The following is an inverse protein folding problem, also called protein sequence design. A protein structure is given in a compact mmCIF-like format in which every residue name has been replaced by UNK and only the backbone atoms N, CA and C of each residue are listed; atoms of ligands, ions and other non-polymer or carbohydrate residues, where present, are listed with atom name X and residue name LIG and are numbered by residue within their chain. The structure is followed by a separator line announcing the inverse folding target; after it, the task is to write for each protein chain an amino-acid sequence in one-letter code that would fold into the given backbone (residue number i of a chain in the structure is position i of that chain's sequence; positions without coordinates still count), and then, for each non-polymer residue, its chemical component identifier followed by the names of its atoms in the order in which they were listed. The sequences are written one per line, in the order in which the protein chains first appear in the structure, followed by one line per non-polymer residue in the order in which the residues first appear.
data_IF_498192890040
#
_entry.id   IF_498192890040
#
_cell.length_a   1.000
_cell.length_b   1.000
_cell.length_c   1.000
_cell.angle_alpha   90.00
_cell.angle_beta   90.00
_cell.angle_gamma   90.00
#
_symmetry.space_group_name_H-M   'P 1'
#
loop_
_entity.id
_entity.type
_entity.pdbx_description
1 polymer ?
#
# COMPACT_ATOMS: atom_id res chain seq x y z
N UNK A 1 -26.84 -0.35 1.85
CA UNK A 1 -27.00 1.29 1.66
C UNK A 1 -28.12 1.90 2.40
N UNK A 2 -28.99 1.15 2.73
CA UNK A 2 -30.05 1.77 3.50
C UNK A 2 -29.56 1.97 4.76
N UNK A 3 -28.97 1.06 5.41
CA UNK A 3 -28.42 0.96 6.93
C UNK A 3 -27.53 2.32 7.50
N UNK A 4 -26.91 2.49 6.53
CA UNK A 4 -25.91 4.04 6.23
C UNK A 4 -26.85 5.59 6.25
N UNK A 5 -27.95 5.01 5.47
CA UNK A 5 -28.74 6.25 5.36
C UNK A 5 -29.50 6.16 6.63
N UNK A 6 -30.29 5.50 6.95
CA UNK A 6 -30.54 5.47 8.48
C UNK A 6 -29.88 5.96 9.85
N UNK A 7 -28.52 5.40 9.83
CA UNK A 7 -27.93 6.09 10.82
C UNK A 7 -27.64 7.39 10.96
N UNK A 8 -27.56 7.70 8.91
CA UNK A 8 -27.27 9.38 9.39
C UNK A 8 -28.39 10.13 9.81
N UNK A 9 -29.82 9.87 9.06
CA UNK A 9 -30.93 10.30 9.65
C UNK A 9 -31.10 10.66 11.45
N UNK A 10 -30.68 9.39 11.74
CA UNK A 10 -30.95 9.34 13.64
C UNK A 10 -29.92 9.89 13.94
N UNK A 11 -28.63 10.33 13.42
CA UNK A 11 -27.56 11.13 14.21
C UNK A 11 -28.06 12.64 13.93
N UNK A 12 -28.75 13.13 12.64
CA UNK A 12 -28.68 14.29 12.85
C UNK A 12 -30.29 14.43 13.73
N UNK A 13 -31.38 13.41 13.62
CA UNK A 13 -32.16 13.59 14.64
C UNK A 13 -31.69 13.71 15.95
N UNK A 14 -31.04 13.22 16.35
CA UNK A 14 -30.29 13.40 18.35
C UNK A 14 -29.46 15.07 18.01
N UNK A 15 -28.58 15.23 16.78
CA UNK A 15 -28.57 16.78 17.38
C UNK A 15 -29.18 17.95 17.08
N UNK A 16 -30.21 17.73 16.31
CA UNK A 16 -31.60 18.56 16.07
C UNK A 16 -31.98 18.27 17.64
N UNK A 17 -32.08 17.93 18.49
CA UNK A 17 -32.61 17.27 19.66
C UNK A 17 -32.06 18.12 20.83
N UNK A 18 -30.69 17.86 20.44
CA UNK A 18 -29.77 18.54 21.38
C UNK A 18 -29.22 20.46 20.88
N UNK A 19 -29.77 20.82 19.73
CA UNK A 19 -30.12 21.96 19.32
C UNK A 19 -28.84 22.52 18.65
N UNK A 20 -27.74 21.41 17.99
CA UNK A 20 -26.35 21.91 17.74
C UNK A 20 -26.89 22.00 16.46
N UNK A 21 -27.82 21.50 15.22
CA UNK A 21 -28.14 21.92 13.67
C UNK A 21 -29.72 22.39 13.70
N UNK A 22 -29.22 23.59 13.09
CA UNK A 22 -30.85 24.23 12.54
C UNK A 22 -32.04 23.49 12.03
N UNK A 23 -33.28 23.63 12.19
CA UNK A 23 -34.26 22.74 11.87
C UNK A 23 -34.11 22.66 10.75
N UNK A 24 -33.48 23.23 9.50
CA UNK A 24 -33.76 23.66 8.35
C UNK A 24 -32.28 23.29 7.59
N UNK A 25 -31.48 22.68 8.37
CA UNK A 25 -30.05 22.20 8.17
C UNK A 25 -29.85 21.16 6.72
N UNK A 26 -29.68 22.03 5.84
CA UNK A 26 -29.20 20.91 4.25
C UNK A 26 -29.00 19.47 4.41
N UNK A 27 -29.35 18.44 3.46
CA UNK A 27 -28.47 17.16 3.99
C UNK A 27 -27.05 16.97 3.04
N UNK A 28 -25.89 16.84 3.40
CA UNK A 28 -24.80 17.41 2.79
C UNK A 28 -24.89 16.31 1.51
N UNK A 29 -25.32 15.14 1.45
CA UNK A 29 -25.15 14.34 0.84
C UNK A 29 -26.97 13.96 -0.01
N UNK A 30 -26.69 13.39 -1.54
CA UNK A 30 -28.06 13.33 -2.37
C UNK A 30 -28.25 11.50 -1.76
N UNK A 31 -29.93 11.14 -1.91
CA UNK A 31 -30.32 10.01 -1.86
C UNK A 31 -30.03 9.50 -3.38
N UNK A 32 -30.18 7.74 -2.89
CA UNK A 32 -30.22 7.51 -4.13
C UNK A 32 -31.86 7.36 -4.97
N UNK A 33 -32.47 7.62 -4.08
CA UNK A 33 -33.85 8.65 -4.92
C UNK A 33 -33.81 9.23 -5.76
N UNK A 34 -32.54 10.47 -4.70
CA UNK A 34 -32.80 11.80 -5.76
C UNK A 34 -31.79 11.58 -6.83
N UNK A 35 -30.64 10.55 -6.91
CA UNK A 35 -29.17 10.54 -7.75
C UNK A 35 -29.90 9.85 -9.02
N UNK A 36 -30.95 9.19 -8.99
CA UNK A 36 -31.62 7.80 -9.65
C UNK A 36 -32.15 8.15 -11.00
N UNK A 37 -32.62 9.38 -10.89
CA UNK A 37 -33.58 9.82 -11.84
C UNK A 37 -32.40 11.13 -12.88
N UNK A 38 -31.71 11.71 -12.02
CA UNK A 38 -30.07 12.48 -12.39
C UNK A 38 -29.26 11.99 -13.16
N UNK A 39 -29.28 10.40 -12.82
CA UNK A 39 -27.94 9.06 -13.67
C UNK A 39 -28.69 8.86 -14.85
N UNK A 40 -30.34 8.08 -14.88
CA UNK A 40 -31.10 7.42 -15.31
C UNK A 40 -30.95 8.71 -17.38
N UNK A 41 -31.18 9.80 -16.68
CA UNK A 41 -30.86 10.85 -18.12
C UNK A 41 -29.63 11.19 -18.59
N UNK A 42 -28.51 10.49 -18.47
CA UNK A 42 -27.19 10.43 -18.91
C UNK A 42 -27.13 9.06 -19.94
N UNK A 43 -26.01 8.99 -20.55
CA UNK A 43 -25.65 8.15 -20.84
C UNK A 43 -24.84 7.10 -20.20
N UNK A 44 -25.18 6.21 -19.22
CA UNK A 44 -23.96 5.41 -18.29
C UNK A 44 -23.59 4.06 -18.51
N UNK A 45 -22.44 3.46 -18.31
CA UNK A 45 -21.94 2.14 -18.97
C UNK A 45 -21.75 1.60 -17.52
N UNK A 46 -22.48 0.56 -17.01
CA UNK A 46 -22.84 -0.73 -15.65
C UNK A 46 -22.02 -1.38 -16.47
N UNK A 47 -20.83 -1.76 -15.31
CA UNK A 47 -20.30 -2.92 -15.14
C UNK A 47 -20.73 -3.88 -13.91
N UNK A 48 -21.03 -5.12 -14.14
CA UNK A 48 -21.30 -6.05 -13.26
C UNK A 48 -20.53 -7.32 -13.58
N UNK A 49 -20.37 -7.85 -12.16
CA UNK A 49 -19.80 -9.59 -12.54
C UNK A 49 -20.53 -10.53 -12.67
N UNK A 50 -21.89 -10.02 -12.52
CA UNK A 50 -23.08 -10.86 -13.13
C UNK A 50 -24.14 -10.31 -14.29
N UNK A 51 -24.17 -11.56 -14.36
CA UNK A 51 -25.39 -11.20 -15.54
C UNK A 51 -26.68 -10.39 -15.24
N UNK A 52 -26.72 -9.21 -15.85
CA UNK A 52 -28.17 -8.35 -14.91
C UNK A 52 -29.61 -9.32 -15.18
N UNK A 53 -30.26 -9.28 -14.42
CA UNK A 53 -31.55 -10.24 -14.47
C UNK A 53 -32.45 -8.89 -15.59
N UNK A 54 -31.69 -7.60 -16.01
CA UNK A 54 -32.89 -6.98 -16.47
C UNK A 54 -32.73 -6.71 -17.81
N UNK A 55 -33.32 -7.00 -19.22
CA UNK A 55 -33.53 -7.22 -20.36
C UNK A 55 -32.54 -6.18 -20.97
N UNK A 56 -31.54 -5.41 -20.46
CA UNK A 56 -31.10 -4.66 -21.09
C UNK A 56 -29.75 -5.26 -21.76
N UNK A 57 -29.56 -4.25 -23.51
CA UNK A 57 -28.16 -4.88 -24.21
C UNK A 57 -27.03 -5.28 -23.44
N UNK A 58 -26.46 -6.08 -22.70
CA UNK A 58 -25.52 -6.70 -21.89
C UNK A 58 -24.34 -6.99 -23.08
N UNK A 59 -23.00 -6.71 -22.77
CA UNK A 59 -21.74 -7.06 -23.79
C UNK A 59 -20.88 -8.04 -22.66
N UNK A 60 -21.31 -9.24 -22.71
CA UNK A 60 -20.42 -10.22 -22.10
C UNK A 60 -18.67 -9.92 -22.43
N UNK A 61 -18.13 -9.36 -21.26
CA UNK A 61 -16.47 -9.48 -21.09
C UNK A 61 -16.54 -11.11 -20.92
N UNK A 62 -15.31 -11.39 -21.57
CA UNK A 62 -15.04 -13.41 -21.18
C UNK A 62 -13.65 -13.08 -20.34
N UNK A 63 -13.73 -11.97 -18.91
CA UNK A 63 -13.01 -12.35 -18.18
C UNK A 63 -12.86 -13.57 -16.91
N UNK A 64 -11.82 -14.82 -16.94
CA UNK A 64 -11.62 -15.34 -15.71
C UNK A 64 -10.75 -15.21 -14.95
N UNK A 65 -10.38 -15.74 -13.51
CA UNK A 65 -9.16 -15.51 -12.36
C UNK A 65 -7.92 -15.95 -13.30
N UNK A 66 -6.68 -15.36 -13.12
CA UNK A 66 -5.66 -15.87 -13.90
C UNK A 66 -4.89 -17.11 -12.79
N UNK A 67 -4.78 -17.92 -13.51
CA UNK A 67 -4.12 -19.06 -12.39
C UNK A 67 -3.36 -18.89 -11.95
N UNK A 68 -3.14 -19.16 -10.61
CA UNK A 68 -2.48 -18.86 -9.26
C UNK A 68 -0.92 -19.93 -9.12
N UNK A 69 0.01 -19.77 -8.91
CA UNK A 69 1.24 -20.67 -9.09
C UNK A 69 1.80 -20.39 -7.34
N UNK A 70 1.21 -19.81 -6.48
CA UNK A 70 1.78 -19.89 -5.05
C UNK A 70 3.01 -19.47 -4.50
N UNK A 71 3.75 -19.20 -5.57
CA UNK A 71 5.16 -18.60 -5.35
C UNK A 71 6.31 -19.28 -5.96
N UNK A 72 5.51 -20.44 -6.28
CA UNK A 72 6.18 -21.59 -7.41
C UNK A 72 6.93 -20.69 -8.99
N UNK A 73 7.75 -19.83 -8.94
CA UNK A 73 8.54 -19.45 -9.72
C UNK A 73 8.47 -20.09 -11.21
N UNK A 74 9.46 -21.18 -10.90
CA UNK A 74 9.67 -22.08 -12.11
C UNK A 74 8.65 -22.70 -12.78
N UNK A 75 7.54 -23.10 -12.19
CA UNK A 75 5.94 -23.84 -12.93
C UNK A 75 5.37 -22.68 -13.02
N UNK A 76 5.22 -21.37 -12.85
CA UNK A 76 5.30 -19.74 -13.84
C UNK A 76 5.82 -19.87 -15.04
N UNK A 77 7.39 -19.76 -15.04
CA UNK A 77 8.45 -19.72 -16.28
C UNK A 77 7.90 -20.49 -17.43
N UNK A 78 7.57 -21.98 -16.84
CA UNK A 78 7.56 -22.73 -17.66
C UNK A 78 6.28 -22.41 -18.38
N UNK A 79 5.23 -22.34 -18.08
CA UNK A 79 3.80 -22.23 -18.15
C UNK A 79 3.71 -20.81 -19.38
N UNK A 80 4.39 -19.68 -18.71
CA UNK A 80 4.69 -18.56 -19.87
C UNK A 80 5.35 -19.09 -20.81
N UNK A 81 6.44 -19.59 -20.75
CA UNK A 81 7.22 -20.28 -22.03
C UNK A 81 5.81 -20.68 -23.01
N UNK A 82 5.26 -21.39 -22.56
CA UNK A 82 4.12 -22.80 -22.87
C UNK A 82 3.03 -21.30 -23.90
N UNK A 83 2.56 -20.52 -22.98
CA UNK A 83 1.91 -19.91 -23.42
C UNK A 83 2.07 -19.03 -23.99
N UNK A 84 3.39 -18.60 -24.39
CA UNK A 84 4.39 -17.70 -25.31
C UNK A 84 4.54 -18.54 -26.84
N UNK A 85 4.72 -20.13 -26.97
CA UNK A 85 4.84 -20.97 -28.02
C UNK A 85 3.29 -20.91 -28.48
N UNK A 86 2.06 -20.72 -27.43
CA UNK A 86 1.04 -20.62 -28.25
C UNK A 86 0.22 -19.29 -28.73
N UNK A 87 1.52 -18.31 -28.78
CA UNK A 87 0.61 -17.12 -29.52
C UNK A 87 -0.05 -16.59 -28.30
N UNK A 88 0.03 -16.58 -27.35
CA UNK A 88 -0.84 -16.04 -26.00
C UNK A 88 -0.16 -14.40 -25.97
N UNK A 89 -0.79 -13.51 -25.34
CA UNK A 89 -0.33 -12.06 -25.17
C UNK A 89 -0.20 -12.49 -23.20
N UNK A 90 1.24 -12.13 -23.17
CA UNK A 90 1.25 -11.75 -21.97
C UNK A 90 1.88 -10.86 -21.14
N UNK A 91 1.07 -10.55 -20.06
CA UNK A 91 1.42 -8.83 -19.61
C UNK A 91 1.90 -9.29 -17.78
N UNK A 92 2.43 -9.20 -17.69
CA UNK A 92 2.89 -9.11 -15.95
C UNK A 92 3.17 -7.73 -15.50
N UNK A 93 2.10 -7.44 -14.10
CA UNK A 93 2.68 -6.42 -13.55
C UNK A 93 3.06 -6.74 -12.20
N UNK A 94 3.83 -6.14 -11.75
CA UNK A 94 5.27 -6.74 -10.95
C UNK A 94 5.47 -5.21 -9.70
N UNK A 95 5.99 -5.07 -8.79
CA UNK A 95 6.75 -4.05 -7.89
C UNK A 95 8.11 -4.80 -8.47
N UNK A 96 8.35 -5.80 -8.11
CA UNK A 96 9.67 -6.16 -8.64
C UNK A 96 10.38 -6.44 -10.01
N UNK A 97 9.68 -5.71 -10.75
CA UNK A 97 9.49 -5.74 -12.22
C UNK A 97 11.12 -6.11 -12.96
N UNK A 98 12.45 -5.15 -12.46
CA UNK A 98 13.36 -5.03 -12.55
C UNK A 98 13.94 -6.35 -12.46
N UNK A 99 13.91 -6.78 -10.84
CA UNK A 99 14.20 -8.22 -10.83
C UNK A 99 13.51 -9.86 -11.22
N UNK A 100 12.13 -9.69 -11.64
CA UNK A 100 11.43 -10.55 -12.83
C UNK A 100 11.70 -10.12 -14.13
N UNK A 101 12.41 -9.59 -14.67
CA UNK A 101 13.32 -9.48 -15.90
C UNK A 101 15.02 -9.95 -15.76
N UNK A 102 15.39 -10.04 -14.96
CA UNK A 102 16.87 -10.43 -14.71
C UNK A 102 16.17 -12.03 -14.67
N UNK A 103 15.70 -12.71 -14.35
CA UNK A 103 14.58 -13.86 -13.95
C UNK A 103 14.34 -14.86 -14.93
N UNK A 104 13.66 -13.93 -15.84
CA UNK A 104 13.25 -14.32 -17.21
C UNK A 104 14.21 -14.34 -18.54
N UNK A 105 15.39 -13.64 -18.19
CA UNK A 105 16.24 -13.18 -19.29
C UNK A 105 17.48 -15.06 -18.84
N UNK A 106 17.64 -15.23 -17.90
CA UNK A 106 18.13 -16.26 -17.40
C UNK A 106 17.81 -17.68 -18.03
N UNK A 107 16.00 -17.18 -18.02
CA UNK A 107 15.11 -18.49 -18.97
C UNK A 107 15.42 -18.18 -20.52
N UNK A 108 16.07 -17.32 -20.75
CA UNK A 108 15.76 -16.90 -22.77
C UNK A 108 14.65 -15.95 -22.84
N UNK A 109 13.71 -15.23 -21.65
CA UNK A 109 12.95 -14.71 -22.05
C UNK A 109 12.69 -13.04 -21.84
N UNK A 110 13.26 -12.48 -23.08
CA UNK A 110 13.93 -11.20 -23.13
C UNK A 110 12.20 -10.38 -22.92
N UNK A 111 12.22 -9.68 -21.97
CA UNK A 111 11.17 -8.67 -21.03
C UNK A 111 11.79 -7.32 -19.89
N UNK A 112 11.93 -6.47 -20.81
CA UNK A 112 12.62 -5.49 -20.56
C UNK A 112 11.15 -4.94 -19.51
N UNK A 113 11.44 -4.03 -18.09
CA UNK A 113 10.16 -3.36 -17.83
C UNK A 113 9.97 -2.32 -18.09
N UNK A 114 8.54 -2.31 -18.52
CA UNK A 114 8.06 -0.77 -18.65
C UNK A 114 7.00 0.10 -17.57
N UNK A 115 7.22 1.40 -17.94
CA UNK A 115 6.20 1.89 -16.59
C UNK A 115 4.71 2.32 -17.07
N UNK A 116 4.30 1.95 -18.78
CA UNK A 116 3.20 1.94 -18.98
C UNK A 116 3.14 1.22 -20.22
N UNK A 117 1.75 0.69 -20.69
CA UNK A 117 1.46 0.20 -21.86
C UNK A 117 0.10 1.02 -22.81
N UNK A 118 1.29 2.19 -23.44
CA UNK A 118 0.42 2.53 -24.44
C UNK A 118 -0.49 1.51 -25.91
N UNK A 119 0.47 0.93 -26.67
CA UNK A 119 -0.06 -0.25 -27.22
C UNK A 119 -0.45 -1.84 -26.77
N UNK A 120 -1.15 -1.83 -27.76
CA UNK A 120 -1.90 -3.18 -27.52
C UNK A 120 -0.35 -4.38 -27.98
N UNK A 121 -0.21 -5.09 -26.52
CA UNK A 121 1.06 -5.62 -27.32
C UNK A 121 0.45 -6.91 -27.79
N UNK A 122 1.62 -7.15 -28.77
CA UNK A 122 1.79 -8.30 -29.81
C UNK A 122 1.21 -9.51 -29.40
N UNK A 123 0.43 -10.38 -29.92
CA UNK A 123 0.53 -11.95 -29.66
C UNK A 123 1.56 -12.47 -29.39
N UNK A 124 1.82 -13.71 -28.96
CA UNK A 124 3.17 -14.26 -28.48
C UNK A 124 4.20 -13.01 -27.55
N UNK A 125 3.85 -12.07 -27.59
CA UNK A 125 4.78 -11.11 -26.56
C UNK A 125 4.89 -11.32 -24.80
N UNK A 126 5.94 -11.06 -24.06
CA UNK A 126 5.63 -11.10 -22.70
C UNK A 126 5.84 -9.34 -22.37
N UNK A 127 4.97 -8.70 -21.95
CA UNK A 127 4.87 -7.69 -21.76
C UNK A 127 5.12 -7.14 -19.48
N UNK A 128 6.40 -6.86 -19.58
CA UNK A 128 6.50 -6.70 -18.09
C UNK A 128 5.86 -5.24 -18.07
N UNK A 129 5.04 -5.10 -17.14
CA UNK A 129 5.40 -3.67 -16.46
C UNK A 129 5.23 -3.00 -15.09
N UNK A 130 6.41 -2.11 -14.83
CA UNK A 130 6.36 -1.97 -12.98
C UNK A 130 5.32 -1.29 -12.63
N UNK A 131 4.66 -2.14 -11.45
CA UNK A 131 3.23 -1.28 -10.89
C UNK A 131 3.16 -2.65 -9.74
N UNK A 132 1.40 -1.97 -9.57
CA UNK A 132 0.83 -3.27 -8.65
C UNK A 132 -0.68 -2.67 -9.01
N UNK A 133 -1.09 -4.65 -9.25
CA UNK A 133 -2.68 -4.74 -9.36
C UNK A 133 -3.06 -5.22 -7.93
N UNK A 134 -4.31 -5.45 -8.19
CA UNK A 134 -4.61 -6.46 -6.64
C UNK A 134 -4.74 -8.08 -7.21
N UNK A 135 -5.32 -8.58 -8.62
CA UNK A 135 -5.34 -9.87 -9.03
C UNK A 135 -5.38 -9.39 -10.79
N UNK A 136 -5.14 -10.74 -11.00
CA UNK A 136 -4.78 -10.80 -12.53
C UNK A 136 -6.09 -11.61 -13.01
N UNK A 137 -6.14 -11.50 -14.66
CA UNK A 137 -7.12 -12.17 -15.37
C UNK A 137 -6.61 -12.62 -16.70
N UNK A 138 -7.78 -13.66 -16.83
CA UNK A 138 -7.58 -14.05 -18.16
C UNK A 138 -9.11 -13.54 -18.90
N UNK A 139 -8.59 -12.67 -20.67
CA UNK A 139 -9.49 -13.05 -21.06
C UNK A 139 -9.85 -13.44 -22.62
N UNK A 140 -10.62 -14.06 -22.87
CA UNK A 140 -10.65 -14.54 -24.44
C UNK A 140 -9.94 -15.83 -24.08
N UNK A 141 -9.47 -16.56 -23.16
CA UNK A 141 -8.02 -17.15 -23.00
C UNK A 141 -6.68 -17.09 -24.12
N UNK A 142 -6.85 -15.85 -24.45
CA UNK A 142 -5.57 -15.42 -25.75
C UNK A 142 -4.46 -14.27 -24.83
N UNK A 143 -5.31 -13.80 -23.97
CA UNK A 143 -4.72 -12.28 -22.92
C UNK A 143 -4.82 -12.77 -21.32
N UNK A 144 -3.52 -12.99 -21.12
CA UNK A 144 -2.99 -13.41 -19.44
C UNK A 144 -2.62 -12.35 -19.07
N UNK A 145 -3.02 -11.27 -17.96
CA UNK A 145 -2.71 -10.85 -17.08
C UNK A 145 -2.48 -11.36 -15.68
N UNK A 146 -1.12 -11.22 -15.35
CA UNK A 146 -0.59 -11.78 -14.14
C UNK A 146 0.01 -10.42 -13.17
N UNK A 147 -0.32 -11.21 -11.74
CA UNK A 147 0.37 -9.90 -10.81
C UNK A 147 1.59 -11.07 -9.79
N UNK A 148 1.76 -9.83 -8.84
CA UNK A 148 2.11 -10.36 -7.80
C UNK A 148 1.67 -11.31 -7.25
N UNK A 149 0.16 -11.76 -6.78
CA UNK A 149 -0.51 -12.01 -6.65
C UNK A 149 -0.72 -13.92 -6.87
N UNK A 150 -0.53 -13.75 -8.07
CA UNK A 150 -0.67 -14.96 -8.70
C UNK A 150 0.89 -16.00 -8.94
N UNK A 151 2.11 -14.91 -8.91
CA UNK A 151 3.36 -15.36 -9.25
C UNK A 151 3.43 -15.67 -8.03
N UNK A 152 3.49 -14.68 -6.82
CA UNK A 152 4.05 -15.23 -5.70
C UNK A 152 3.31 -15.36 -4.74
N UNK A 153 1.90 -15.62 -4.78
CA UNK A 153 0.91 -15.87 -3.85
C UNK A 153 0.49 -15.15 -2.91
N UNK A 154 1.06 -13.47 -2.99
CA UNK A 154 0.98 -12.81 -1.87
C UNK A 154 0.86 -11.88 -2.24
N UNK A 155 -0.50 -10.96 -2.21
CA UNK A 155 -0.35 -9.55 -2.69
C UNK A 155 0.31 -8.02 -1.61
N UNK A 156 1.35 -7.89 -1.95
CA UNK A 156 1.89 -6.80 -0.79
C UNK A 156 1.10 -5.40 -1.70
N UNK A 157 -0.68 -5.83 -1.66
CA UNK A 157 -1.42 -4.76 -2.01
C UNK A 157 -0.97 -3.47 -1.03
N UNK A 158 -0.52 -2.56 -2.16
CA UNK A 158 -0.29 -1.16 -1.34
C UNK A 158 -1.19 -0.71 -0.90
N UNK A 159 -1.53 -0.75 0.26
CA UNK A 159 -3.03 -0.17 0.88
C UNK A 159 -2.67 1.24 0.19
N UNK A 160 -4.01 1.61 -0.64
CA UNK A 160 -4.36 3.23 -0.55
C UNK A 160 -4.93 3.08 0.63
N UNK A 161 -3.09 4.19 1.56
CA UNK A 161 -4.36 5.23 2.50
C UNK A 161 -5.26 5.69 2.07
N UNK A 162 -5.89 5.31 1.90
CA UNK A 162 -7.46 6.31 2.25
C UNK A 162 -7.09 7.42 2.80
N UNK A 163 -7.17 8.42 2.10
CA UNK A 163 -6.98 9.70 2.87
C UNK A 163 -8.74 9.65 3.41
N UNK A 164 -8.64 8.59 4.13
CA UNK A 164 -9.44 9.21 5.88
C UNK A 164 -8.90 10.47 5.76
N UNK A 165 -9.77 11.43 5.33
CA UNK A 165 -9.08 12.96 6.49
C UNK A 165 -9.14 12.51 7.60
N UNK A 166 -7.95 12.42 8.23
CA UNK A 166 -8.05 11.63 9.57
C UNK A 166 -8.80 12.93 10.48
N UNK A 167 -9.54 12.72 10.74
CA UNK A 167 -10.23 14.09 12.14
C UNK A 167 -8.95 14.48 12.51
N UNK A 168 -8.67 15.60 12.99
CA UNK A 168 -7.62 16.65 13.17
C UNK A 168 -7.11 16.28 14.79
N UNK A 169 -7.95 15.48 15.55
CA UNK A 169 -7.97 14.95 16.70
C UNK A 169 -7.84 13.50 17.45
N UNK A 170 -7.31 12.42 16.51
CA UNK A 170 -7.06 10.98 16.90
C UNK A 170 -5.92 10.50 16.67
N UNK A 171 -4.80 11.02 16.18
CA UNK A 171 -3.92 10.71 16.71
C UNK A 171 -2.75 11.69 18.04
N UNK A 172 -4.04 11.52 18.81
CA UNK A 172 -3.37 11.35 20.35
C UNK A 172 -2.44 10.07 20.40
N UNK A 173 -1.20 10.35 19.73
CA UNK A 173 -0.23 9.35 20.33
C UNK A 173 -0.21 9.52 22.22
N UNK A 174 -0.33 7.91 22.58
CA UNK A 174 -0.36 7.92 23.87
C UNK A 174 1.30 7.93 24.43
N UNK A 175 1.76 9.14 24.30
CA UNK A 175 2.83 9.62 24.63
C UNK A 175 2.49 10.20 26.15
N UNK A 176 3.51 9.79 27.00
CA UNK A 176 3.36 10.46 28.62
C UNK A 176 4.88 11.10 28.03
N UNK A 177 4.90 12.31 28.77
CA UNK A 177 6.18 12.80 29.47
C UNK A 177 7.42 11.93 29.49
N UNK A 178 8.68 11.88 29.20
CA UNK A 178 9.46 11.47 29.28
C UNK A 178 9.66 10.04 28.67
N UNK A 179 8.68 9.54 27.83
CA UNK A 179 8.74 8.67 26.89
C UNK A 179 9.78 9.30 25.71
N UNK A 180 10.45 8.02 25.50
CA UNK A 180 11.36 8.18 24.02
C UNK A 180 10.53 8.04 22.85
N UNK A 181 10.96 8.77 21.86
CA UNK A 181 10.68 9.00 20.67
C UNK A 181 11.40 8.83 19.74
N UNK A 182 10.76 8.69 17.87
CA UNK A 182 11.74 8.94 16.99
C UNK A 182 11.47 10.17 16.58
N UNK A 183 12.08 11.01 15.96
CA UNK A 183 11.98 12.18 14.88
C UNK A 183 12.83 11.83 14.06
N UNK A 184 11.87 11.29 12.61
CA UNK A 184 12.14 11.23 10.88
C UNK A 184 13.52 11.50 10.82
N UNK A 185 14.08 12.97 11.05
CA UNK A 185 15.28 13.56 10.34
C UNK A 185 16.42 13.23 11.47
N UNK A 186 16.09 13.67 12.39
CA UNK A 186 17.10 13.92 14.26
C UNK A 186 16.90 12.97 15.20
N UNK A 187 16.33 11.57 14.80
CA UNK A 187 16.39 10.11 15.83
C UNK A 187 15.92 10.47 17.07
N UNK A 188 16.94 9.73 17.96
CA UNK A 188 16.07 9.51 19.72
C UNK A 188 16.21 10.66 20.40
N UNK A 189 14.60 11.28 20.78
CA UNK A 189 14.84 11.65 21.66
C UNK A 189 13.81 11.68 22.83
N UNK A 190 13.44 12.74 24.00
CA UNK A 190 12.68 11.86 24.81
C UNK A 190 11.83 13.23 24.86
N UNK A 191 10.50 12.81 24.82
CA UNK A 191 9.47 13.67 25.16
C UNK A 191 9.48 14.59 26.15
N UNK A 192 9.57 15.82 26.20
CA UNK A 192 9.19 16.58 27.62
C UNK A 192 8.28 17.35 27.96
N UNK A 193 7.22 17.42 26.53
CA UNK A 193 5.57 18.03 26.78
C UNK A 193 5.39 18.42 25.41
N UNK A 194 3.89 19.50 26.01
CA UNK A 194 4.06 20.34 24.68
C UNK A 194 3.73 22.08 25.08
N UNK A 195 4.47 22.80 24.28
CA UNK A 195 4.34 24.01 24.73
C UNK A 195 3.55 24.84 24.03
N UNK A 196 2.67 26.18 24.37
CA UNK A 196 2.44 27.11 23.21
C UNK A 196 3.54 28.00 23.19
N UNK A 197 3.62 28.78 21.52
CA UNK A 197 4.47 29.79 21.60
C UNK A 197 3.51 30.87 20.30
N UNK A 198 3.96 31.64 21.11
CA UNK A 198 3.26 33.13 20.34
C UNK A 198 4.51 33.71 19.31
N UNK A 199 4.33 33.39 18.04
CA UNK A 199 4.80 33.91 16.63
C UNK A 199 4.25 34.49 15.52
N UNK A 200 4.07 35.82 15.26
CA UNK A 200 3.61 36.67 14.07
C UNK A 200 1.90 36.41 14.73
N UNK A 201 1.51 37.05 15.68
CA UNK A 201 -0.27 36.98 16.37
C UNK A 201 -0.60 35.80 16.09
N UNK A 202 0.12 35.01 15.89
CA UNK A 202 -0.78 33.25 15.59
C UNK A 202 -0.42 32.29 17.06
N UNK A 203 -1.14 31.90 18.08
CA UNK A 203 -0.89 30.85 19.12
C UNK A 203 -0.92 29.41 18.51
N UNK A 204 0.42 29.18 18.33
CA UNK A 204 0.42 27.61 17.71
C UNK A 204 1.35 26.87 18.93
N UNK A 205 0.91 25.69 19.18
CA UNK A 205 1.34 24.34 19.42
C UNK A 205 2.71 23.60 19.40
N UNK A 206 3.45 23.70 19.85
CA UNK A 206 4.69 23.03 19.92
C UNK A 206 4.84 21.91 20.81
N UNK A 207 5.34 20.57 20.11
CA UNK A 207 6.28 19.12 21.00
C UNK A 207 7.47 19.53 21.52
N UNK A 208 8.05 19.71 22.48
CA UNK A 208 8.57 19.54 23.06
C UNK A 208 10.02 18.45 23.09
N UNK A 209 11.09 17.99 22.49
CA UNK A 209 11.68 17.07 22.16
C UNK A 209 13.10 17.23 22.75
N UNK A 210 13.84 16.85 23.95
CA UNK A 210 14.91 16.22 24.41
C UNK A 210 15.98 15.03 23.79
N UNK A 211 17.10 16.07 23.09
CA UNK A 211 18.01 15.30 23.08
C UNK A 211 19.29 15.70 23.70
N UNK A 212 20.49 14.55 23.36
CA UNK A 212 21.33 14.52 24.01
C UNK A 212 22.31 15.74 24.59
N UNK A 213 23.30 15.89 25.33
CA UNK A 213 23.53 17.25 25.87
C UNK A 213 22.43 18.17 26.22
N UNK A 214 21.43 17.92 26.52
CA UNK A 214 20.47 18.93 26.49
C UNK A 214 19.44 20.13 25.93
N UNK A 215 20.26 19.39 24.42
CA UNK A 215 19.47 19.90 23.24
C UNK A 215 18.05 19.77 23.26
N UNK A 216 17.29 20.72 22.88
CA UNK A 216 15.57 20.81 22.51
C UNK A 216 15.20 21.36 21.11
N UNK A 217 14.40 20.50 20.13
CA UNK A 217 13.60 20.79 19.32
C UNK A 217 12.27 20.99 19.47
N UNK A 218 11.88 22.15 18.68
CA UNK A 218 10.51 22.32 18.35
C UNK A 218 9.80 21.93 17.61
N UNK A 219 8.89 20.70 17.98
CA UNK A 219 8.18 20.17 16.75
C UNK A 219 6.99 21.13 16.60
N UNK A 220 6.56 22.00 15.61
CA UNK A 220 4.95 22.07 15.35
C UNK A 220 3.90 20.88 15.31
N UNK A 221 2.88 21.32 15.68
CA UNK A 221 1.69 19.81 16.04
C UNK A 221 1.00 19.51 14.73
N UNK A 222 1.67 20.07 13.57
CA UNK A 222 1.03 20.29 12.05
C UNK A 222 2.11 19.27 11.68
N UNK A 223 3.20 19.10 12.35
CA UNK A 223 4.47 17.73 11.69
C UNK A 223 4.40 16.99 12.66
N UNK A 224 3.47 16.47 13.29
CA UNK A 224 3.74 15.49 14.29
C UNK A 224 3.70 13.88 13.51
N UNK A 225 3.37 14.33 12.51
CA UNK A 225 3.51 12.99 11.39
C UNK A 225 4.92 12.47 11.56
N UNK A 226 6.05 13.33 12.02
CA UNK A 226 7.04 12.82 11.76
C UNK A 226 8.04 12.54 12.97
N UNK A 227 7.02 12.35 14.18
CA UNK A 227 7.78 11.95 15.26
C UNK A 227 6.69 10.72 15.53
N UNK A 228 7.30 9.47 15.83
CA UNK A 228 6.83 8.31 16.61
C UNK A 228 7.42 7.30 17.70
N UNK A 229 6.82 7.23 18.77
CA UNK A 229 6.95 6.30 19.70
C UNK A 229 8.24 5.43 19.20
N UNK A 230 9.28 5.43 19.91
CA UNK A 230 10.33 4.40 20.53
C UNK A 230 9.91 3.26 20.67
N UNK A 231 9.97 2.13 19.81
CA UNK A 231 9.71 0.67 20.32
C UNK A 231 11.10 -0.23 20.50
N UNK A 232 12.04 -0.39 21.49
CA UNK A 232 12.94 -1.02 21.45
C UNK A 232 12.62 -2.67 21.61
N UNK A 233 13.87 -3.48 21.45
CA UNK A 233 13.70 -4.74 21.93
C UNK A 233 14.37 -5.57 23.03
N UNK A 234 14.73 -4.23 24.32
CA UNK A 234 15.25 -4.55 25.53
C UNK A 234 14.75 -3.26 26.23
N UNK A 235 14.62 -4.01 27.56
CA UNK A 235 14.53 -2.95 28.85
C UNK A 235 15.36 -2.18 29.18
N UNK A 236 16.53 -2.18 28.34
CA UNK A 236 17.58 -0.58 28.01
C UNK A 236 17.03 0.30 27.87
N UNK A 237 17.36 1.39 28.61
CA UNK A 237 16.49 2.80 27.78
C UNK A 237 17.80 3.80 26.91
N UNK A 238 17.20 3.88 25.42
CA UNK A 238 18.33 4.32 24.15
C UNK A 238 19.17 5.14 24.39
N UNK A 239 20.36 5.36 23.64
CA UNK A 239 20.93 6.25 23.30
C UNK A 239 20.20 7.37 23.08
N UNK A 240 19.85 8.47 23.38
CA UNK A 240 19.78 10.11 22.54
C UNK A 240 20.36 10.20 21.64
N UNK A 241 20.28 10.45 20.52
CA UNK A 241 20.25 11.26 19.15
C UNK A 241 21.38 13.22 19.85
N UNK A 242 22.07 12.93 19.11
CA UNK A 242 22.29 14.58 19.16
C UNK A 242 22.54 15.72 18.07
N UNK A 243 21.44 16.76 17.99
CA UNK A 243 20.98 17.43 17.13
C UNK A 243 22.20 18.02 16.13
N UNK A 244 22.46 18.51 15.07
CA UNK A 244 23.05 18.58 14.28
C UNK A 244 24.43 17.39 13.68
N UNK A 245 24.99 16.52 14.31
CA UNK A 245 25.20 15.43 14.00
C UNK A 245 24.83 14.40 12.87
N UNK A 246 25.92 14.12 12.31
CA UNK A 246 25.77 13.29 11.31
C UNK A 246 25.05 11.69 11.97
N UNK A 247 25.38 11.55 12.80
CA UNK A 247 25.34 10.20 13.67
C UNK A 247 23.91 9.24 13.30
N UNK A 248 22.84 10.04 13.63
CA UNK A 248 21.73 9.43 13.07
C UNK A 248 21.74 8.98 11.58
N UNK A 249 22.33 9.88 10.98
CA UNK A 249 22.22 10.13 9.48
C UNK A 249 23.00 8.02 8.90
N UNK A 250 23.90 8.15 9.76
CA UNK A 250 24.98 6.89 9.54
C UNK A 250 24.33 5.75 10.02
N UNK A 251 24.03 5.83 11.18
CA UNK A 251 22.73 4.55 11.95
C UNK A 251 21.95 4.46 10.55
N UNK A 252 21.10 5.11 10.16
CA UNK A 252 20.36 4.72 9.33
C UNK A 252 20.63 3.79 8.63
N UNK A 253 21.90 4.44 7.60
CA UNK A 253 22.61 4.04 6.65
C UNK A 253 23.31 2.50 6.16
N UNK A 254 23.81 2.59 7.76
CA UNK A 254 24.23 1.27 8.48
C UNK A 254 23.15 -0.53 8.70
N UNK A 255 21.99 0.59 9.13
CA UNK A 255 20.76 -0.40 9.37
C UNK A 255 20.07 -0.46 8.37
N UNK A 256 20.17 0.12 7.25
CA UNK A 256 19.72 0.20 5.47
C UNK A 256 20.50 -1.13 4.92
N UNK A 257 22.17 -0.92 5.00
CA UNK A 257 22.90 -1.74 4.56
C UNK A 257 23.14 -3.46 5.53
N UNK A 258 22.85 -3.33 6.23
CA UNK A 258 22.72 -5.03 7.07
C UNK A 258 20.97 -5.24 6.89
N UNK A 259 20.21 -4.74 6.26
CA UNK A 259 19.23 -5.26 6.06
C UNK A 259 19.38 -5.89 4.42
N UNK A 260 19.95 -5.28 3.53
CA UNK A 260 20.16 -5.36 2.29
C UNK A 260 21.00 -6.74 2.53
N UNK A 261 22.14 -7.10 3.54
CA UNK A 261 23.28 -8.24 3.56
C UNK A 261 22.19 -9.55 4.15
N UNK A 262 21.36 -9.06 4.65
CA UNK A 262 20.62 -10.10 5.71
C UNK A 262 19.44 -10.80 4.53
N UNK A 263 19.36 -9.92 3.58
CA UNK A 263 18.23 -10.11 2.13
C UNK A 263 19.17 -11.02 1.11
N UNK A 264 20.87 -10.78 1.28
CA UNK A 264 21.56 -11.45 0.33
C UNK A 264 21.70 -13.50 0.96
N UNK A 265 21.89 -13.10 2.59
CA UNK A 265 22.16 -14.13 2.92
C UNK A 265 21.25 -15.00 2.81
N UNK A 266 19.80 -14.64 2.98
CA UNK A 266 18.69 -15.57 2.71
C UNK A 266 18.56 -15.62 1.34
N UNK A 267 19.44 -15.07 0.71
CA UNK A 267 18.80 -15.64 -1.18
C UNK A 267 20.37 -16.51 -1.13
N UNK A 268 21.15 -16.63 -0.19
CA UNK A 268 22.12 -17.75 -0.57
C UNK A 268 21.89 -18.55 -0.17
N UNK A 269 21.45 -18.98 1.11
CA UNK A 269 20.87 -19.79 1.86
C UNK A 269 19.99 -20.47 0.95
N UNK A 270 18.95 -20.41 0.32
CA UNK A 270 18.00 -20.80 -0.40
C UNK A 270 18.70 -21.19 -1.99
N UNK A 271 19.44 -20.48 -2.63
CA UNK A 271 20.65 -21.15 -3.48
C UNK A 271 21.23 -22.33 -3.16
N UNK A 272 22.23 -22.15 -1.79
CA UNK A 272 22.68 -23.71 -1.48
C UNK A 272 21.99 -24.71 -1.23
N UNK A 273 20.35 -24.48 -0.72
CA UNK A 273 19.81 -25.80 -0.57
C UNK A 273 18.77 -26.37 -1.49
N UNK A 274 19.16 -25.96 -3.33
CA UNK A 274 18.77 -27.04 -4.10
C UNK A 274 19.86 -26.99 -4.93
N UNK A 275 21.28 -26.92 -3.93
CA UNK A 275 22.37 -28.06 -4.69
C UNK A 275 22.51 -29.12 -3.71
N UNK A 276 21.98 -29.28 -2.54
CA UNK A 276 22.21 -30.11 -1.87
C UNK A 276 20.83 -31.54 -2.09
N UNK A 277 20.90 -32.70 -2.89
CA UNK A 277 20.11 -33.56 -3.37
C UNK A 277 19.65 -34.20 -1.54
N UNK A 278 18.39 -33.73 -1.19
CA UNK A 278 17.90 -34.42 -0.27
C UNK A 278 17.82 -35.99 -0.18
N UNK A 279 17.54 -36.86 0.74
CA UNK A 279 17.84 -38.03 0.53
C UNK A 279 16.16 -39.09 0.12
N UNK A 280 16.02 -39.22 -0.65
CA UNK A 280 14.88 -39.64 -1.48
C UNK A 280 14.04 -40.27 -0.96
N UNK A 281 13.13 -39.94 0.20
CA UNK A 281 12.05 -40.55 0.49
C UNK A 281 11.06 -41.54 -0.69
N UNK A 282 11.92 -42.99 -0.29
CA UNK A 282 10.74 -44.16 -1.37
C UNK A 282 9.76 -44.94 -0.17
N UNK A 283 8.38 -44.48 -1.16
CA UNK A 283 7.13 -45.27 -0.60
C UNK A 283 6.29 -44.82 0.63
#
# INVERSE_FOLDING_TARGET
MEDLHAKANELRTEKLERGELPHNFPSPYFTWQELEPRIKNRRCLGLTAWESPDNEPSYRLNFAPAPSYAGQLPSFINKAKQLLNQKHRLILISHQASRLSELLNEEDVIAPPLTEIKQIPPPGSLTLVQGSLAEGWVMNNDTYLFTDAEVFGFVKQRRWLKKHPVPHHKFLIEITPDDYVVHVEHGIARFAGVTTMSTNHTEKEYLVLLYAAGDKLYVPTDQIDRVSRYIGTSDQPPVLSRLGTQGWAQTKQRVKESVEEIAHNLLQLYAAREIIPGPGFFS
#
